data_IF_443017896256
#
_entry.id   IF_443017896256
#
_cell.length_a   1.000
_cell.length_b   1.000
_cell.length_c   1.000
_cell.angle_alpha   90.00
_cell.angle_beta   90.00
_cell.angle_gamma   90.00
#
_symmetry.space_group_name_H-M   'P 1'
#
loop_
_entity.id
_entity.type
_entity.pdbx_description
1 polymer ?
#
# COMPACT_ATOMS: atom_id res chain seq x y z
N UNK A 1 16.12 15.92 3.25
CA UNK A 1 16.10 14.26 2.88
C UNK A 1 15.02 13.84 3.57
N UNK A 2 13.75 13.53 3.06
CA UNK A 2 13.05 13.00 3.96
C UNK A 2 12.81 11.79 4.07
N UNK A 3 12.73 10.61 5.19
CA UNK A 3 12.87 9.36 5.24
C UNK A 3 11.52 8.41 4.70
N UNK A 4 11.70 7.74 4.68
CA UNK A 4 10.47 6.79 4.51
C UNK A 4 9.60 6.25 5.45
N UNK A 5 8.44 6.41 5.62
CA UNK A 5 7.71 5.67 6.50
C UNK A 5 7.63 4.46 6.96
N UNK A 6 7.64 3.94 5.30
CA UNK A 6 7.68 1.96 5.51
C UNK A 6 8.54 1.64 6.63
N UNK A 7 8.76 0.92 7.50
CA UNK A 7 9.46 -0.30 8.20
C UNK A 7 9.26 -1.07 8.04
N UNK A 8 9.96 -2.25 8.75
CA UNK A 8 9.78 -4.17 9.06
C UNK A 8 8.56 -4.03 10.18
N UNK A 9 8.06 -2.83 10.52
CA UNK A 9 6.45 -3.04 11.16
C UNK A 9 5.68 -2.37 10.75
N UNK A 10 5.75 -2.21 9.82
CA UNK A 10 4.85 -1.58 9.13
C UNK A 10 3.57 -2.51 8.20
N UNK A 11 2.36 -3.06 8.70
CA UNK A 11 1.82 -4.23 8.43
C UNK A 11 0.82 -3.47 7.15
N UNK A 12 1.25 -3.78 5.86
CA UNK A 12 0.79 -4.07 4.29
C UNK A 12 -1.07 -5.15 4.40
N UNK A 13 -1.66 -4.61 3.52
CA UNK A 13 -2.88 -5.16 3.39
C UNK A 13 -3.44 -4.71 1.76
N UNK A 14 -3.73 -6.10 1.39
CA UNK A 14 -4.10 -5.31 -0.21
C UNK A 14 -5.67 -6.22 -0.26
N UNK A 15 -6.06 -5.09 -1.09
CA UNK A 15 -7.81 -5.81 -1.97
C UNK A 15 -7.89 -7.38 -2.14
N UNK A 16 -6.77 -7.52 -2.94
CA UNK A 16 -6.66 -8.86 -3.39
C UNK A 16 -5.22 -9.19 -4.54
N UNK A 17 -5.05 -10.11 -4.52
CA UNK A 17 -3.85 -10.69 -5.91
C UNK A 17 -3.95 -11.49 -6.66
N UNK A 18 -3.77 -10.93 -7.91
CA UNK A 18 -3.50 -11.77 -9.51
C UNK A 18 -3.82 -13.33 -8.80
N UNK A 19 -4.73 -13.81 -9.77
CA UNK A 19 -5.06 -15.55 -9.60
C UNK A 19 -4.90 -15.72 -8.22
N UNK A 20 -4.89 -15.65 -6.92
CA UNK A 20 -4.24 -15.92 -5.92
C UNK A 20 -2.52 -15.93 -5.58
N UNK A 21 -2.25 -15.73 -6.60
CA UNK A 21 -0.43 -16.03 -7.05
C UNK A 21 0.90 -15.20 -6.12
N UNK A 22 0.76 -15.63 -4.58
CA UNK A 22 1.23 -14.63 -3.58
C UNK A 22 2.43 -14.54 -4.04
N UNK A 23 2.90 -15.77 -4.51
CA UNK A 23 4.38 -15.98 -4.85
C UNK A 23 4.89 -14.89 -6.52
N UNK A 24 4.62 -14.74 -7.23
CA UNK A 24 4.40 -13.87 -8.11
C UNK A 24 4.05 -12.48 -7.93
N UNK A 25 2.62 -12.13 -7.78
CA UNK A 25 2.31 -10.81 -7.89
C UNK A 25 1.90 -10.27 -6.00
N UNK A 26 2.36 -11.15 -5.02
CA UNK A 26 1.95 -10.81 -3.77
C UNK A 26 2.68 -9.34 -3.21
N UNK A 27 1.64 -8.58 -2.34
CA UNK A 27 2.41 -7.15 -1.79
C UNK A 27 3.24 -7.02 -1.13
N UNK A 28 4.59 -7.96 -0.95
CA UNK A 28 5.82 -7.80 -0.99
C UNK A 28 6.76 -6.75 -1.73
N UNK A 29 6.31 -7.15 -3.21
CA UNK A 29 6.89 -6.39 -4.51
C UNK A 29 6.69 -4.99 -4.46
N UNK A 30 5.81 -4.40 -3.65
CA UNK A 30 5.72 -3.46 -3.30
C UNK A 30 6.81 -2.44 -3.38
N UNK A 31 7.86 -3.58 -1.63
CA UNK A 31 8.58 -2.99 -1.23
C UNK A 31 10.00 -3.84 -1.22
N UNK A 32 10.11 -4.17 -2.10
CA UNK A 32 11.57 -5.33 -2.47
C UNK A 32 12.39 -4.02 -3.28
N UNK A 33 12.40 -2.74 -4.10
CA UNK A 33 13.01 -2.00 -4.67
C UNK A 33 13.18 -2.50 -5.98
N UNK A 34 12.66 -3.48 -6.87
CA UNK A 34 12.75 -4.16 -7.97
C UNK A 34 11.71 -4.06 -8.75
N UNK A 35 12.74 -3.15 -10.06
CA UNK A 35 11.58 -2.74 -10.88
C UNK A 35 10.72 -3.34 -12.01
N UNK A 36 10.88 -5.02 -11.98
CA UNK A 36 10.75 -5.78 -12.78
C UNK A 36 9.93 -6.42 -11.87
N UNK A 37 9.36 -6.15 -10.65
CA UNK A 37 8.24 -7.16 -9.74
C UNK A 37 7.35 -5.98 -9.25
N UNK A 38 5.83 -6.14 -8.99
CA UNK A 38 5.16 -5.49 -8.61
C UNK A 38 4.05 -6.71 -7.39
N UNK A 39 3.14 -5.47 -6.86
CA UNK A 39 1.98 -6.61 -6.75
C UNK A 39 0.77 -5.88 -7.78
N UNK A 40 0.19 -7.29 -7.84
CA UNK A 40 -1.19 -6.86 -9.20
C UNK A 40 -2.18 -7.51 -8.60
N UNK A 41 -3.29 -6.44 -8.49
CA UNK A 41 -4.60 -7.07 -8.17
C UNK A 41 -4.97 -8.05 -8.75
N UNK A 42 -6.59 -8.77 -8.59
CA UNK A 42 -7.13 -8.97 -9.51
C UNK A 42 -8.03 -8.38 -10.01
N UNK A 43 -8.96 -7.93 -11.45
CA UNK A 43 -9.99 -7.80 -11.65
C UNK A 43 -10.76 -6.84 -11.19
N UNK A 44 -11.54 -6.14 -11.00
CA UNK A 44 -12.24 -5.01 -10.33
C UNK A 44 -12.03 -3.51 -10.26
N UNK A 45 -12.94 -3.05 -8.98
CA UNK A 45 -12.70 -1.89 -8.41
C UNK A 45 -13.81 -1.31 -7.85
N UNK A 46 -12.92 -0.85 -6.45
CA UNK A 46 -11.57 -0.61 -6.38
C UNK A 46 -10.82 -1.69 -5.85
N UNK A 47 -9.42 -1.34 -6.18
CA UNK A 47 -8.44 -2.34 -5.58
C UNK A 47 -7.72 -1.06 -4.67
N UNK A 48 -7.30 -1.47 -3.71
CA UNK A 48 -6.89 -0.74 -2.49
C UNK A 48 -5.26 -1.56 -1.88
N UNK A 49 -5.10 -0.43 -1.49
CA UNK A 49 -3.05 -0.59 -0.77
C UNK A 49 -3.60 0.03 0.93
N UNK A 50 -3.36 -1.14 1.82
CA UNK A 50 -4.22 -0.11 3.05
C UNK A 50 -2.42 -0.87 3.98
N UNK A 51 -2.02 0.65 4.60
CA UNK A 51 -0.74 0.54 5.57
C UNK A 51 -1.42 0.65 7.25
N UNK A 52 -0.73 -0.20 7.50
CA UNK A 52 -0.65 0.43 9.19
C UNK A 52 0.58 0.44 9.87
N UNK A 53 0.86 1.59 10.12
CA UNK A 53 2.10 2.49 10.88
C UNK A 53 2.27 2.22 12.27
N UNK A 54 3.64 1.52 12.97
CA UNK A 54 3.46 1.14 14.32
C UNK A 54 3.53 2.76 15.37
N UNK A 55 3.03 3.57 14.48
CA UNK A 55 2.82 4.92 15.11
C UNK A 55 2.23 5.96 14.14
N UNK A 56 1.61 7.06 15.20
CA UNK A 56 1.14 7.91 14.75
C UNK A 56 2.22 8.66 13.49
N UNK A 57 1.82 9.09 12.48
CA UNK A 57 3.41 9.26 11.52
C UNK A 57 2.42 10.79 10.47
N UNK A 58 3.54 11.56 10.54
CA UNK A 58 3.02 12.24 9.23
C UNK A 58 3.21 12.37 7.68
N UNK A 59 2.59 12.26 6.85
CA UNK A 59 2.59 12.11 5.22
C UNK A 59 3.17 13.25 4.51
N UNK A 60 4.47 13.34 4.46
CA UNK A 60 4.55 14.96 3.45
C UNK A 60 4.76 14.15 2.03
N UNK A 61 4.65 13.23 1.40
CA UNK A 61 4.82 12.80 0.13
C UNK A 61 4.14 11.46 0.01
N UNK A 62 3.64 10.79 -1.03
CA UNK A 62 3.23 9.33 -1.50
C UNK A 62 3.97 8.91 -3.02
N UNK A 63 4.98 8.44 -2.84
CA UNK A 63 5.22 7.94 -4.28
C UNK A 63 4.55 6.23 -4.82
N UNK A 64 3.98 6.54 -6.10
CA UNK A 64 3.85 4.96 -6.83
C UNK A 64 4.14 5.04 -8.12
N UNK A 65 4.56 4.07 -8.11
CA UNK A 65 5.30 3.50 -9.49
C UNK A 65 4.22 2.58 -10.29
N UNK A 66 3.95 2.85 -11.08
CA UNK A 66 3.37 1.34 -12.26
C UNK A 66 4.23 0.88 -12.84
N UNK A 67 3.81 -0.36 -13.52
CA UNK A 67 4.73 -0.97 -14.56
C UNK A 67 3.65 -1.24 -15.45
N UNK A 68 4.43 -0.83 -16.87
CA UNK A 68 3.83 -0.38 -18.22
C UNK A 68 2.64 -1.76 -18.65
N UNK A 69 1.52 -0.72 -19.11
CA UNK A 69 0.15 -1.46 -19.50
C UNK A 69 -0.88 -1.36 -18.47
N UNK A 70 -0.50 -1.40 -17.10
CA UNK A 70 -1.98 -1.09 -16.30
C UNK A 70 -1.13 0.50 -15.13
N UNK A 71 -2.00 0.83 -14.84
CA UNK A 71 -1.76 2.12 -14.16
C UNK A 71 -3.27 2.64 -13.23
N UNK A 72 -3.14 2.81 -11.76
CA UNK A 72 -4.51 3.42 -11.31
C UNK A 72 -4.33 5.20 -12.32
N UNK A 73 -5.19 5.12 -13.25
CA UNK A 73 -5.76 6.45 -13.55
C UNK A 73 -6.63 7.60 -12.34
N UNK A 74 -7.41 6.76 -11.42
CA UNK A 74 -7.95 7.67 -10.40
C UNK A 74 -7.83 6.96 -8.47
N UNK A 75 -7.05 7.98 -8.12
CA UNK A 75 -6.31 7.36 -6.88
C UNK A 75 -6.95 8.00 -5.77
N UNK A 76 -7.51 7.72 -4.56
CA UNK A 76 -7.91 8.00 -3.51
C UNK A 76 -7.30 7.87 -2.42
N UNK A 77 -6.35 8.64 -1.59
CA UNK A 77 -5.73 8.64 -0.42
C UNK A 77 -6.79 8.98 0.46
N UNK A 78 -6.85 7.94 2.06
CA UNK A 78 -7.91 8.24 3.11
C UNK A 78 -6.30 7.87 3.95
N UNK A 79 -6.84 8.71 5.31
CA UNK A 79 -5.67 8.47 6.31
C UNK A 79 -6.65 8.51 7.77
N UNK A 80 -6.08 7.82 8.45
CA UNK A 80 -7.23 7.15 9.88
C UNK A 80 -6.12 7.98 11.13
N UNK A 81 -6.12 8.77 12.17
CA UNK A 81 -5.25 8.97 12.84
C UNK A 81 -6.21 7.74 14.66
N UNK A 82 -5.93 6.63 14.46
CA UNK A 82 -6.82 6.07 15.64
C UNK A 82 -6.78 6.76 17.06
N UNK A 83 -5.27 7.43 17.40
CA UNK A 83 -4.97 8.09 18.36
C UNK A 83 -6.07 8.77 18.99
N UNK A 84 -6.98 9.86 17.38
CA UNK A 84 -8.04 10.70 17.63
C UNK A 84 -9.14 10.33 18.10
N UNK A 85 -9.49 8.73 18.21
CA UNK A 85 -10.81 8.38 18.01
C UNK A 85 -10.84 8.35 19.76
N UNK A 86 -12.09 9.08 20.33
CA UNK A 86 -12.90 9.07 21.31
C UNK A 86 -12.66 7.45 21.52
N UNK A 87 -11.95 7.03 22.58
CA UNK A 87 -12.34 5.62 23.73
C UNK A 87 -14.02 5.56 23.92
N UNK A 88 -14.39 5.39 23.13
CA UNK A 88 -15.95 4.56 23.28
C UNK A 88 -16.00 3.20 24.10
N UNK A 89 -16.07 3.66 25.09
CA UNK A 89 -16.78 2.61 26.75
C UNK A 89 -17.96 2.58 26.36
#
# INVERSE_FOLDING_TARGET
>A
MAASLICSETVSRVSSVLNRDVKQFGKKYMFDSDEETCWNSDQGSPQWVLLDFPQAVRVSELQVQFQGGFAGKTCRVEGIDLTRLPRLL
#
